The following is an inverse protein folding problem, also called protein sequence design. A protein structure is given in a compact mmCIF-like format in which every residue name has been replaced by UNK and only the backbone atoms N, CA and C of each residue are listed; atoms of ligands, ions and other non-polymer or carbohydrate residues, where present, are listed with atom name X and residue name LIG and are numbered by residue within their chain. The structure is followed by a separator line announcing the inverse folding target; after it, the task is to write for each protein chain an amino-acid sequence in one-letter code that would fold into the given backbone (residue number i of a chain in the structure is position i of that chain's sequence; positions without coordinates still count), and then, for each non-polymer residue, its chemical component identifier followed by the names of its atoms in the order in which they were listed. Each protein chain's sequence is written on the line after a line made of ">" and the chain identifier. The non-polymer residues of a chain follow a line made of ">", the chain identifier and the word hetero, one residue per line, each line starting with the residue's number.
data_IF_626192505780
#
_entry.id   IF_626192505780
#
_cell.length_a   1.000
_cell.length_b   1.000
_cell.length_c   1.000
_cell.angle_alpha   90.00
_cell.angle_beta   90.00
_cell.angle_gamma   90.00
#
_symmetry.space_group_name_H-M   'P 1'
#
loop_
_entity.id
_entity.type
_entity.pdbx_description
1 polymer ?
#
# COMPACT_ATOMS: atom_id res chain seq x y z
N UNK A 1 0.84 -25.27 -29.94
CA UNK A 1 -0.14 -25.53 -28.22
C UNK A 1 1.34 -24.84 -27.51
N UNK A 2 1.32 -23.51 -26.54
CA UNK A 2 0.52 -22.17 -26.68
C UNK A 2 1.29 -21.58 -25.90
N UNK A 3 2.74 -21.61 -26.17
CA UNK A 3 3.43 -20.18 -25.28
C UNK A 3 2.73 -19.05 -24.50
N UNK A 4 1.96 -18.26 -25.15
CA UNK A 4 1.03 -17.52 -24.58
C UNK A 4 0.35 -17.79 -23.18
N UNK A 5 -0.07 -18.82 -23.06
CA UNK A 5 -0.53 -19.59 -21.83
C UNK A 5 0.16 -19.76 -20.42
N UNK A 6 1.41 -20.02 -20.84
CA UNK A 6 2.62 -19.92 -19.92
C UNK A 6 3.01 -19.08 -19.30
N UNK A 7 2.77 -17.74 -20.04
CA UNK A 7 3.28 -16.13 -19.66
C UNK A 7 2.69 -15.78 -19.03
N UNK A 8 0.82 -16.09 -19.06
CA UNK A 8 -0.70 -15.40 -18.43
C UNK A 8 -0.01 -15.71 -17.05
N UNK A 9 0.42 -17.35 -16.88
CA UNK A 9 0.25 -17.89 -15.55
C UNK A 9 1.29 -17.06 -14.15
N UNK A 10 2.09 -16.68 -14.82
CA UNK A 10 2.96 -15.11 -13.75
C UNK A 10 2.92 -14.47 -13.12
N UNK A 11 1.33 -13.74 -13.94
CA UNK A 11 0.69 -12.76 -12.99
C UNK A 11 -0.12 -13.58 -12.20
N UNK A 12 -0.72 -14.86 -11.90
CA UNK A 12 -1.25 -15.50 -11.20
C UNK A 12 -0.27 -15.31 -10.04
N UNK A 13 0.80 -15.83 -10.10
CA UNK A 13 1.66 -16.83 -8.71
C UNK A 13 1.83 -15.89 -7.70
N UNK A 14 1.79 -14.64 -7.72
CA UNK A 14 2.31 -13.84 -6.58
C UNK A 14 2.04 -14.55 -5.23
N UNK A 15 3.03 -14.69 -4.01
CA UNK A 15 2.21 -14.82 -2.32
C UNK A 15 2.02 -13.70 -2.03
N UNK A 16 0.81 -13.14 -1.47
CA UNK A 16 0.35 -12.77 -0.35
C UNK A 16 1.41 -11.92 0.21
N UNK A 17 2.50 -12.46 0.90
CA UNK A 17 3.74 -12.31 1.84
C UNK A 17 4.54 -11.33 1.11
N UNK A 18 5.33 -11.95 -0.24
CA UNK A 18 5.52 -10.83 -1.47
C UNK A 18 4.91 -9.37 -1.61
N UNK A 19 3.25 -9.50 -1.61
CA UNK A 19 2.45 -8.46 -1.89
C UNK A 19 2.85 -7.47 -0.93
N UNK A 20 2.59 -7.78 0.09
CA UNK A 20 3.10 -7.25 1.75
C UNK A 20 4.05 -6.75 2.19
N UNK A 21 5.11 -7.60 1.44
CA UNK A 21 6.59 -6.49 1.32
C UNK A 21 6.69 -5.82 0.31
N UNK A 22 6.02 -5.65 -0.88
CA UNK A 22 6.85 -4.78 -1.60
C UNK A 22 5.27 -3.48 -1.06
N UNK A 23 4.42 -3.74 -0.75
CA UNK A 23 3.16 -2.62 -0.16
C UNK A 23 4.46 -2.06 0.69
N UNK A 24 4.82 -2.85 1.99
CA UNK A 24 5.69 -1.66 3.05
C UNK A 24 6.96 -0.93 2.78
N UNK A 25 7.75 -1.51 1.60
CA UNK A 25 8.89 -0.85 1.00
C UNK A 25 7.75 0.56 -0.41
N UNK A 26 6.76 0.35 -0.73
CA UNK A 26 6.26 1.58 -0.95
C UNK A 26 5.72 3.07 0.16
N UNK A 27 5.19 1.98 1.42
CA UNK A 27 5.04 2.82 2.31
C UNK A 27 6.14 3.36 2.87
N UNK A 28 7.26 3.16 3.51
CA UNK A 28 8.54 3.60 3.47
C UNK A 28 8.78 4.51 2.67
N UNK A 29 8.46 4.67 1.02
CA UNK A 29 8.77 5.43 0.29
C UNK A 29 7.81 6.85 0.50
N UNK A 30 6.82 6.53 0.79
CA UNK A 30 5.40 7.19 0.64
C UNK A 30 5.94 8.37 2.73
N UNK A 31 6.00 7.76 3.54
CA UNK A 31 6.21 7.87 4.59
C UNK A 31 7.40 9.05 4.60
N UNK A 32 8.51 8.99 3.76
CA UNK A 32 9.82 9.78 3.75
C UNK A 32 9.28 11.15 3.15
N UNK A 33 8.49 10.86 1.86
CA UNK A 33 7.68 11.76 1.45
C UNK A 33 6.80 13.45 2.20
N UNK A 34 6.00 12.21 3.05
CA UNK A 34 5.23 13.11 4.09
C UNK A 34 6.12 14.44 5.25
N UNK A 35 5.51 15.18 5.45
CA UNK A 35 5.39 16.27 6.22
C UNK A 35 6.12 15.20 8.01
N UNK A 36 6.97 15.57 8.93
CA UNK A 36 7.03 14.90 9.76
C UNK A 36 5.17 15.39 10.60
N UNK A 37 4.76 14.04 11.28
CA UNK A 37 3.41 14.32 12.43
C UNK A 37 2.84 15.06 11.45
N UNK A 38 2.38 14.51 10.25
CA UNK A 38 1.44 14.85 9.01
C UNK A 38 0.41 13.80 9.51
N UNK A 39 -0.82 13.97 9.41
CA UNK A 39 -2.19 13.09 9.44
C UNK A 39 -1.81 12.30 8.32
N UNK A 40 -1.76 12.41 7.15
CA UNK A 40 -0.99 11.31 5.81
C UNK A 40 -0.22 10.53 6.98
N UNK A 41 1.06 10.83 7.03
CA UNK A 41 1.81 10.21 7.86
C UNK A 41 1.26 8.71 8.80
N UNK A 42 0.47 9.32 9.80
CA UNK A 42 -0.28 8.34 10.57
C UNK A 42 -0.79 7.63 10.22
N UNK A 43 -1.62 8.10 9.28
CA UNK A 43 -2.49 7.20 8.38
C UNK A 43 -1.98 6.03 7.90
N UNK A 44 -0.54 6.42 7.12
CA UNK A 44 0.29 5.34 6.55
C UNK A 44 0.54 4.68 7.40
N UNK A 45 1.19 4.88 8.33
CA UNK A 45 1.92 4.09 9.76
C UNK A 45 0.42 3.12 10.05
N UNK A 46 -0.52 3.87 10.50
CA UNK A 46 -1.52 2.62 10.83
C UNK A 46 -2.21 1.47 9.82
N UNK A 47 -2.29 2.22 8.27
CA UNK A 47 -1.99 0.54 7.23
C UNK A 47 -0.78 -0.30 7.53
N UNK A 48 0.51 0.83 7.78
CA UNK A 48 1.76 -0.35 8.12
C UNK A 48 1.03 -1.12 9.35
N UNK A 49 0.70 -0.98 10.66
CA UNK A 49 0.65 -1.79 11.80
C UNK A 49 -0.12 -3.05 11.08
N UNK A 50 -1.45 -2.73 10.52
CA UNK A 50 -2.37 -3.36 9.71
C UNK A 50 -1.94 -4.61 9.08
N UNK A 51 -0.91 -4.12 8.13
CA UNK A 51 0.04 -5.33 7.11
C UNK A 51 1.12 -5.76 8.12
N UNK A 52 1.28 -5.73 9.17
CA UNK A 52 1.83 -6.43 10.20
C UNK A 52 1.66 -7.38 10.74
N UNK A 53 0.65 -7.41 11.16
CA UNK A 53 -0.63 -8.35 12.05
C UNK A 53 -0.49 -9.30 10.71
N UNK A 54 -0.73 -9.19 9.69
CA UNK A 54 -1.21 -10.23 8.95
C UNK A 54 0.28 -11.12 8.33
N UNK A 55 1.18 -10.09 7.92
CA UNK A 55 2.26 -11.19 7.73
C UNK A 55 3.47 -10.43 8.14
N UNK A 56 4.50 -11.27 9.02
CA UNK A 56 5.69 -10.91 9.16
C UNK A 56 6.48 -11.23 7.55
N UNK A 57 6.70 -10.01 7.22
CA UNK A 57 7.66 -9.96 5.91
C UNK A 57 9.05 -9.13 6.12
N UNK A 58 9.90 -9.27 5.62
CA UNK A 58 10.84 -7.91 5.59
C UNK A 58 10.42 -7.08 4.45
N UNK A 59 10.52 -6.03 4.95
CA UNK A 59 10.95 -5.05 3.70
C UNK A 59 11.22 -5.26 2.60
N UNK A 60 10.28 -4.91 1.46
CA UNK A 60 11.45 -5.27 -0.24
C UNK A 60 11.78 -3.27 -0.32
N UNK A 61 12.57 -3.44 -0.51
CA UNK A 61 13.22 -1.98 -0.82
C UNK A 61 12.84 -1.94 -2.14
N UNK A 62 11.74 -0.59 -2.30
CA UNK A 62 11.88 -0.42 -3.85
C UNK A 62 12.48 0.88 -3.91
N UNK A 63 12.96 0.76 -5.20
CA UNK A 63 14.09 1.25 -6.07
C UNK A 63 12.79 2.26 -6.61
N UNK A 64 11.94 3.56 -6.82
CA UNK A 64 10.71 3.98 -7.44
C UNK A 64 11.55 5.02 -7.78
N UNK A 65 11.32 5.51 -8.95
CA UNK A 65 11.70 6.83 -9.62
C UNK A 65 11.34 8.34 -8.63
N UNK A 66 12.42 8.86 -8.51
CA UNK A 66 12.01 10.18 -7.88
C UNK A 66 10.89 10.77 -8.16
N UNK A 67 10.59 11.09 -9.21
CA UNK A 67 9.60 12.00 -9.95
C UNK A 67 8.06 11.57 -9.27
N UNK A 68 8.16 10.29 -9.03
CA UNK A 68 6.49 9.54 -8.47
C UNK A 68 6.40 10.63 -7.22
N UNK A 69 5.14 11.39 -7.25
CA UNK A 69 4.84 11.63 -5.50
C UNK A 69 4.19 11.05 -4.77
N UNK A 70 3.91 11.18 -3.40
CA UNK A 70 3.57 10.18 -2.64
C UNK A 70 2.29 10.11 -2.85
N UNK A 71 1.02 10.29 -3.65
CA UNK A 71 -0.02 10.15 -3.64
C UNK A 71 0.38 9.23 -5.21
N UNK A 72 1.02 9.39 -5.92
CA UNK A 72 1.41 8.13 -6.82
C UNK A 72 1.64 6.85 -6.19
N UNK A 73 2.78 6.77 -5.37
CA UNK A 73 2.91 5.34 -4.38
C UNK A 73 1.69 4.97 -3.94
N UNK A 74 1.41 5.66 -3.23
CA UNK A 74 0.13 5.19 -2.69
C UNK A 74 -1.08 4.70 -3.47
N UNK A 75 -1.20 5.34 -4.46
CA UNK A 75 -2.21 4.30 -5.57
C UNK A 75 -1.29 3.58 -6.05
N UNK A 76 -0.65 3.13 -5.94
CA UNK A 76 0.47 1.73 -6.14
C UNK A 76 0.62 0.44 -5.01
N UNK A 77 0.61 1.18 -3.92
CA UNK A 77 0.00 0.33 -2.58
C UNK A 77 -1.44 0.11 -2.71
N UNK A 78 -2.26 0.72 -2.80
CA UNK A 78 -3.52 0.46 -2.39
C UNK A 78 -3.99 -0.87 -3.90
N UNK A 79 -3.59 0.02 -4.85
CA UNK A 79 -3.73 -1.66 -6.05
C UNK A 79 -3.55 -2.37 -5.88
N UNK A 80 -1.83 -3.22 -5.07
CA UNK A 80 -1.61 -4.34 -4.22
C UNK A 80 -2.38 -5.00 -3.51
N UNK A 81 -2.82 -3.57 -2.04
CA UNK A 81 -3.41 -4.50 -1.32
C UNK A 81 -4.69 -5.01 -1.50
N UNK A 82 -5.75 -4.34 -2.60
CA UNK A 82 -7.08 -4.86 -2.99
C UNK A 82 -6.55 -6.21 -4.10
N UNK A 83 -5.92 -6.36 -4.60
CA UNK A 83 -5.41 -7.95 -4.99
C UNK A 83 -5.11 -8.80 -4.27
N UNK A 84 -4.06 -8.38 -2.63
CA UNK A 84 -3.80 -9.56 -1.87
C UNK A 84 -5.54 -9.77 -1.44
N UNK A 85 -6.57 -8.78 -0.61
CA UNK A 85 -7.39 -9.06 -0.08
C UNK A 85 -8.20 -10.20 -1.21
N UNK A 86 -7.96 -10.22 -2.08
CA UNK A 86 -8.46 -11.14 -2.88
C UNK A 86 -8.16 -12.38 -2.92
N UNK A 87 -7.13 -12.94 -2.03
CA UNK A 87 -6.56 -13.72 -2.39
C UNK A 87 -5.67 -14.77 -0.81
N UNK A 88 -6.34 -13.93 -0.10
CA UNK A 88 -5.30 -13.67 1.65
C UNK A 88 -6.58 -14.54 1.62
N UNK A 89 -5.96 -15.83 2.89
CA UNK A 89 -6.74 -16.64 3.72
C UNK A 89 -5.87 -16.32 4.98
N UNK A 90 -6.68 -16.69 6.18
CA UNK A 90 -8.25 -16.63 6.54
C UNK A 90 -8.83 -15.54 6.25
N UNK A 91 -10.35 -15.61 5.89
CA UNK A 91 -11.12 -14.20 6.12
C UNK A 91 -10.68 -13.28 6.95
N UNK A 92 -10.46 -13.13 8.23
CA UNK A 92 -9.87 -12.30 9.75
C UNK A 92 -8.64 -11.64 8.65
N UNK A 93 -7.90 -12.30 8.03
CA UNK A 93 -6.51 -11.56 7.50
C UNK A 93 -6.59 -10.91 6.18
N UNK A 94 -7.69 -11.13 5.50
CA UNK A 94 -9.16 -9.98 4.58
C UNK A 94 -9.39 -9.14 5.42
N UNK A 95 -9.83 -9.08 6.82
CA UNK A 95 -10.37 -7.76 7.29
C UNK A 95 -9.30 -6.66 7.66
N UNK A 96 -8.20 -7.44 7.84
CA UNK A 96 -7.40 -6.66 8.13
C UNK A 96 -6.57 -5.97 7.39
N UNK A 97 -6.42 -6.73 6.44
CA UNK A 97 -6.03 -5.68 4.89
C UNK A 97 -7.20 -4.90 4.24
N UNK A 98 -8.08 -5.55 4.56
CA UNK A 98 -9.40 -4.09 3.96
C UNK A 98 -9.17 -2.70 4.99
N UNK A 99 -8.83 -2.79 6.23
CA UNK A 99 -8.59 -1.73 7.19
C UNK A 99 -7.44 -1.50 7.31
N UNK A 100 -6.35 -1.89 6.55
CA UNK A 100 -5.35 -1.54 6.23
C UNK A 100 -5.24 -0.29 4.90
N UNK A 101 -6.03 -0.89 3.43
CA UNK A 101 -6.38 -0.60 2.49
C UNK A 101 -7.47 1.09 3.19
N UNK A 102 -8.26 0.99 3.77
CA UNK A 102 -8.69 2.01 4.15
C UNK A 102 -8.34 3.48 4.77
N UNK A 103 -7.17 3.26 6.01
CA UNK A 103 -6.26 3.99 6.12
C UNK A 103 -4.96 4.49 5.35
N UNK A 104 -5.22 3.52 3.85
CA UNK A 104 -4.72 4.60 2.97
C UNK A 104 -5.41 5.29 1.80
N UNK A 105 -6.62 5.10 1.79
CA UNK A 105 -7.59 5.44 0.89
C UNK A 105 -7.73 6.76 1.72
N UNK A 106 -7.50 7.04 3.15
CA UNK A 106 -7.73 7.94 4.08
C UNK A 106 -6.62 9.26 3.93
N UNK A 107 -4.93 7.95 3.83
CA UNK A 107 -3.82 9.10 3.47
C UNK A 107 -3.85 9.80 2.45
N UNK A 108 -4.59 9.10 1.18
CA UNK A 108 -4.26 9.57 0.01
C UNK A 108 -5.36 10.96 0.00
N UNK A 109 -6.60 10.78 0.43
CA UNK A 109 -7.50 11.99 0.50
C UNK A 109 -6.83 12.79 1.42
N UNK A 110 -5.88 12.83 2.24
CA UNK A 110 -5.18 13.91 3.41
C UNK A 110 -4.08 14.39 2.13
N UNK A 111 -3.34 13.74 1.30
CA UNK A 111 -2.60 14.53 0.72
C UNK A 111 -2.84 15.10 -0.34
N UNK A 112 -3.65 14.81 -1.08
CA UNK A 112 -4.85 15.46 -2.35
C UNK A 112 -4.88 16.95 -1.73
N UNK A 113 -5.70 16.46 -0.63
CA UNK A 113 -6.45 18.23 -0.14
C UNK A 113 -4.59 19.36 0.04
N UNK A 114 -4.15 18.72 1.00
CA UNK A 114 -2.50 19.23 1.45
C UNK A 114 -2.36 20.04 -0.16
N UNK A 115 -2.13 19.09 -1.49
CA UNK A 115 -1.15 19.38 -2.29
C UNK A 115 -1.77 20.83 -2.79
N UNK A 116 -3.44 20.53 -2.82
CA UNK A 116 -4.56 21.71 -2.98
C UNK A 116 -4.57 22.83 -2.44
N UNK A 117 -3.60 22.64 -1.34
CA UNK A 117 -3.71 23.86 -0.19
C UNK A 117 -5.12 23.67 0.56
N UNK A 118 -5.49 22.77 0.84
CA UNK A 118 -6.67 22.61 1.73
C UNK A 118 -6.66 22.35 2.98
N UNK A 119 -7.24 23.30 3.77
CA UNK A 119 -6.57 23.08 4.75
C UNK A 119 -7.45 21.39 5.97
N UNK A 120 -6.56 20.57 6.12
CA UNK A 120 -6.79 19.19 6.58
C UNK A 120 -7.91 19.51 7.63
N UNK A 121 -9.52 18.64 7.26
CA UNK A 121 -10.53 19.16 7.87
C UNK A 121 -10.54 18.32 8.90
N UNK A 122 -8.75 17.22 9.69
CA UNK A 122 -8.65 16.47 10.50
C UNK A 122 -7.51 17.20 11.02
N UNK A 123 -6.97 18.29 11.10
CA UNK A 123 -5.30 18.75 11.60
C UNK A 123 -5.60 19.02 13.02
#
# INVERSE_FOLDING_TARGET
>A
MDETAESIARLDDFQVADVIASVRGLLDVALDRCAPGSAAALEICAAWEGLDVVAAASVTVQRLPSELSALGVLATARRLVRGAILRVEPLSAALLLAEALRHLDTAARILAAEELGEASPWA
#
